data_IF_244903718661
#
_entry.id   IF_244903718661
#
_cell.length_a   1.000
_cell.length_b   1.000
_cell.length_c   1.000
_cell.angle_alpha   90.00
_cell.angle_beta   90.00
_cell.angle_gamma   90.00
#
_symmetry.space_group_name_H-M   'P 1'
#
loop_
_entity.id
_entity.type
_entity.pdbx_description
1 polymer ?
#
# COMPACT_ATOMS: atom_id res chain seq x y z
N UNK A 1 -30.24 18.36 -53.50
CA UNK A 1 -30.81 18.07 -51.97
C UNK A 1 -29.46 17.86 -51.56
N UNK A 2 -28.79 17.95 -50.17
CA UNK A 2 -28.02 18.80 -50.00
C UNK A 2 -27.18 17.36 -49.30
N UNK A 3 -25.83 16.89 -49.12
CA UNK A 3 -25.46 16.14 -48.39
C UNK A 3 -24.92 16.27 -46.94
N UNK A 4 -25.95 15.78 -45.80
CA UNK A 4 -25.24 15.96 -44.55
C UNK A 4 -24.95 14.72 -44.21
N UNK A 5 -23.22 14.74 -44.25
CA UNK A 5 -22.80 13.65 -42.94
C UNK A 5 -22.82 13.59 -41.77
N UNK A 6 -23.96 13.14 -41.16
CA UNK A 6 -23.78 13.17 -39.70
C UNK A 6 -22.96 11.71 -38.75
N UNK A 7 -22.43 12.76 -37.92
CA UNK A 7 -20.96 12.18 -36.97
C UNK A 7 -21.37 11.89 -35.64
N UNK A 8 -22.70 10.92 -35.45
CA UNK A 8 -23.05 10.66 -34.26
C UNK A 8 -21.91 9.88 -33.56
N UNK A 9 -21.09 9.88 -33.21
CA UNK A 9 -20.48 9.34 -32.39
C UNK A 9 -19.82 10.60 -31.17
N UNK A 10 -19.91 10.89 -29.98
CA UNK A 10 -19.78 11.48 -29.51
C UNK A 10 -18.18 10.86 -28.96
N UNK A 11 -16.87 11.83 -29.37
CA UNK A 11 -15.73 11.44 -29.43
C UNK A 11 -14.86 11.59 -27.86
N UNK A 12 -15.55 11.12 -27.37
CA UNK A 12 -15.66 11.21 -25.42
C UNK A 12 -14.01 10.37 -25.69
N UNK A 13 -12.97 11.33 -24.98
CA UNK A 13 -11.27 10.64 -25.10
C UNK A 13 -11.09 9.55 -23.66
N UNK A 14 -11.54 8.63 -24.17
CA UNK A 14 -11.23 7.41 -23.13
C UNK A 14 -9.88 7.41 -22.57
N UNK A 15 -10.17 7.96 -21.47
CA UNK A 15 -8.83 8.05 -20.36
C UNK A 15 -8.54 6.26 -19.99
N UNK A 16 -7.59 5.72 -20.83
CA UNK A 16 -7.61 4.40 -20.05
C UNK A 16 -6.48 4.85 -19.10
N UNK A 17 -6.77 4.62 -17.91
CA UNK A 17 -6.11 4.67 -16.38
C UNK A 17 -4.83 3.65 -17.09
N UNK A 18 -3.63 3.83 -16.23
CA UNK A 18 -2.90 3.10 -16.65
C UNK A 18 -2.09 1.56 -15.62
N UNK A 19 -3.34 1.99 -14.73
CA UNK A 19 -3.34 0.80 -13.67
C UNK A 19 -4.23 0.11 -13.68
N UNK A 20 -5.22 0.23 -14.83
CA UNK A 20 -5.87 -1.25 -15.38
C UNK A 20 -5.28 -1.84 -16.03
N UNK A 21 -4.14 -2.47 -15.78
CA UNK A 21 -3.92 -3.83 -16.50
C UNK A 21 -4.89 -5.18 -16.76
N UNK A 22 -5.59 -4.98 -17.97
CA UNK A 22 -6.16 -6.38 -18.14
C UNK A 22 -5.11 -7.18 -18.27
N UNK A 23 -5.86 -7.98 -16.89
CA UNK A 23 -4.97 -9.35 -16.63
C UNK A 23 -5.08 -9.72 -18.00
N UNK A 24 -4.30 -10.53 -18.76
CA UNK A 24 -5.17 -11.42 -19.66
C UNK A 24 -5.18 -12.47 -19.45
N UNK A 25 -6.91 -12.38 -19.38
CA UNK A 25 -7.85 -13.58 -19.23
C UNK A 25 -7.55 -14.88 -20.22
N UNK A 26 -6.70 -15.75 -19.64
CA UNK A 26 -6.78 -16.89 -20.28
C UNK A 26 -7.91 -17.27 -21.60
N UNK A 27 -7.40 -17.84 -22.39
CA UNK A 27 -8.52 -18.00 -23.48
C UNK A 27 -9.73 -18.58 -22.96
N UNK A 28 -10.72 -18.18 -22.77
CA UNK A 28 -12.01 -18.74 -22.16
C UNK A 28 -12.16 -19.95 -22.79
N UNK A 29 -11.46 -20.89 -21.95
CA UNK A 29 -12.21 -22.48 -22.70
C UNK A 29 -13.55 -22.49 -22.13
N UNK A 30 -14.28 -23.27 -23.01
CA UNK A 30 -15.79 -23.27 -22.99
C UNK A 30 -16.16 -24.47 -21.62
N UNK A 31 -15.25 -24.63 -20.50
CA UNK A 31 -15.69 -25.64 -19.79
C UNK A 31 -14.72 -24.83 -18.42
N UNK A 32 -15.55 -24.93 -17.29
CA UNK A 32 -15.35 -24.52 -15.73
C UNK A 32 -14.17 -25.26 -15.65
N UNK A 33 -12.74 -25.10 -16.06
CA UNK A 33 -11.41 -25.77 -15.53
C UNK A 33 -10.94 -24.85 -14.21
N UNK A 34 -10.16 -25.16 -13.83
CA UNK A 34 -9.69 -24.80 -12.29
C UNK A 34 -8.69 -23.75 -12.88
N UNK A 35 -8.36 -22.98 -12.21
CA UNK A 35 -6.95 -22.19 -12.42
C UNK A 35 -5.78 -22.73 -11.94
N UNK A 36 -4.92 -22.19 -12.89
CA UNK A 36 -3.61 -22.92 -12.69
C UNK A 36 -3.00 -21.93 -12.01
N UNK A 37 -2.44 -22.83 -11.14
CA UNK A 37 -1.65 -22.51 -10.04
C UNK A 37 0.18 -22.87 -10.41
N UNK A 38 0.85 -22.27 -9.92
CA UNK A 38 2.32 -22.06 -10.30
C UNK A 38 3.27 -23.59 -9.61
N UNK A 39 3.53 -24.59 -10.34
CA UNK A 39 4.29 -25.86 -9.29
C UNK A 39 5.09 -25.37 -7.80
N UNK A 40 5.78 -24.00 -8.28
CA UNK A 40 6.51 -23.31 -7.16
C UNK A 40 5.85 -22.70 -6.38
N UNK A 41 4.27 -22.69 -6.04
CA UNK A 41 3.81 -22.20 -5.46
C UNK A 41 3.60 -21.94 -3.69
N UNK A 42 4.33 -23.52 -3.26
CA UNK A 42 4.69 -23.46 -1.80
C UNK A 42 6.01 -22.82 -1.61
N UNK A 43 7.11 -22.57 -2.38
CA UNK A 43 8.07 -22.54 -2.31
C UNK A 43 8.09 -20.72 -1.96
N UNK A 44 7.50 -20.40 -3.65
CA UNK A 44 7.37 -18.67 -3.42
C UNK A 44 6.24 -17.89 -2.12
N UNK A 45 5.16 -18.93 -1.67
CA UNK A 45 4.66 -18.81 -0.92
C UNK A 45 5.49 -18.15 0.85
N UNK A 46 6.35 -19.12 1.21
CA UNK A 46 6.88 -19.23 2.09
C UNK A 46 7.90 -18.66 1.89
N UNK A 47 8.55 -17.79 1.23
CA UNK A 47 9.41 -16.73 0.93
C UNK A 47 9.04 -15.08 1.29
N UNK A 48 7.73 -14.86 0.34
CA UNK A 48 7.10 -13.84 0.90
C UNK A 48 6.73 -14.07 2.09
N UNK A 49 5.69 -14.63 3.00
CA UNK A 49 5.54 -15.06 3.90
C UNK A 49 6.66 -14.39 5.17
N UNK A 50 7.82 -15.09 5.34
CA UNK A 50 8.51 -14.84 6.30
C UNK A 50 9.56 -13.46 6.41
N UNK A 51 9.35 -13.31 4.83
CA UNK A 51 10.22 -11.94 4.62
C UNK A 51 9.37 -10.69 4.91
N UNK A 52 7.80 -11.24 5.06
CA UNK A 52 7.03 -9.64 5.30
C UNK A 52 6.85 -9.75 6.66
N UNK A 53 6.75 -10.98 7.30
CA UNK A 53 6.71 -11.51 8.74
C UNK A 53 7.97 -10.48 9.48
N UNK A 54 9.21 -10.76 8.91
CA UNK A 54 10.66 -10.29 9.41
C UNK A 54 10.16 -8.59 9.27
N UNK A 55 9.80 -7.94 7.99
CA UNK A 55 9.69 -6.75 7.95
C UNK A 55 8.91 -6.28 8.91
N UNK A 56 7.44 -7.20 9.02
CA UNK A 56 6.74 -6.43 10.18
C UNK A 56 6.68 -6.19 11.17
N UNK A 57 7.81 -6.78 11.71
CA UNK A 57 8.23 -6.85 13.32
C UNK A 57 9.19 -5.92 13.22
N UNK A 58 10.32 -5.16 12.37
CA UNK A 58 11.49 -4.66 11.84
C UNK A 58 10.78 -3.24 12.31
N UNK A 59 9.58 -3.09 11.49
CA UNK A 59 8.55 -1.85 11.43
C UNK A 59 7.87 -1.48 13.07
N UNK A 60 7.52 -2.39 13.69
CA UNK A 60 7.15 -2.63 14.83
C UNK A 60 7.42 -2.11 15.90
N UNK A 61 9.08 -2.92 16.07
CA UNK A 61 10.20 -2.81 17.09
C UNK A 61 10.80 -1.30 17.12
N UNK A 62 11.09 -0.75 15.10
CA UNK A 62 11.53 0.66 15.08
C UNK A 62 10.79 1.30 15.81
N UNK A 63 9.62 1.90 15.42
CA UNK A 63 8.43 2.52 15.76
C UNK A 63 8.32 2.42 17.32
N UNK A 64 7.96 1.10 17.83
CA UNK A 64 8.43 1.32 19.73
C UNK A 64 9.40 2.04 20.12
N UNK A 65 10.59 1.84 19.67
CA UNK A 65 11.97 2.90 20.33
C UNK A 65 12.13 4.58 19.91
N UNK A 66 10.94 4.57 18.51
CA UNK A 66 10.93 5.60 18.53
C UNK A 66 10.03 6.71 19.57
N UNK A 67 8.76 5.67 19.52
CA UNK A 67 7.84 6.36 20.56
C UNK A 67 8.06 6.43 22.38
N UNK A 68 9.04 5.64 22.00
CA UNK A 68 9.39 5.58 23.94
C UNK A 68 11.44 6.29 23.41
N UNK A 69 11.38 7.03 23.06
CA UNK A 69 12.50 7.61 22.51
C UNK A 69 12.48 8.62 23.96
N UNK A 70 13.29 8.73 25.31
CA UNK A 70 13.59 9.52 26.20
C UNK A 70 14.02 10.63 25.67
N UNK A 71 13.57 12.04 25.65
CA UNK A 71 13.86 13.16 25.12
C UNK A 71 14.87 14.05 25.63
N UNK A 72 15.10 13.37 26.77
CA UNK A 72 16.65 13.79 27.60
C UNK A 72 15.82 14.76 29.01
N UNK A 73 15.81 14.55 30.64
CA UNK A 73 15.17 15.58 30.94
C UNK A 73 16.28 16.84 31.48
N UNK A 74 16.97 17.05 30.70
CA UNK A 74 18.14 17.67 31.54
C UNK A 74 18.26 19.09 31.17
N UNK A 75 17.58 20.50 30.48
CA UNK A 75 17.89 21.58 30.71
C UNK A 75 16.46 22.38 30.51
N UNK A 76 15.76 21.68 29.58
CA UNK A 76 14.70 22.90 29.67
C UNK A 76 13.37 22.72 30.11
N UNK A 77 12.89 21.09 30.22
CA UNK A 77 11.87 20.43 30.43
C UNK A 77 11.22 20.83 31.86
N UNK A 78 12.25 20.99 32.79
CA UNK A 78 12.28 21.04 34.18
C UNK A 78 12.47 22.18 34.57
N UNK A 79 12.68 23.37 33.88
CA UNK A 79 12.97 24.64 33.75
C UNK A 79 11.21 25.18 33.44
N UNK A 80 10.65 24.53 33.01
CA UNK A 80 9.12 24.61 32.78
C UNK A 80 8.57 24.19 33.51
N UNK A 81 8.59 22.85 33.56
CA UNK A 81 7.46 22.06 34.44
C UNK A 81 7.93 22.37 35.81
N UNK A 82 8.99 22.93 36.68
CA UNK A 82 9.70 23.18 38.19
C UNK A 82 9.10 24.31 38.57
N UNK A 83 8.60 25.31 37.86
CA UNK A 83 9.12 26.48 38.29
C UNK A 83 7.56 26.82 39.16
N UNK A 84 6.78 25.64 39.44
CA UNK A 84 6.16 25.56 40.13
C UNK A 84 6.08 24.70 41.05
N UNK A 85 6.55 24.69 42.26
CA UNK A 85 6.87 24.41 43.45
C UNK A 85 7.75 24.74 44.24
N UNK A 86 8.26 25.85 44.72
CA UNK A 86 8.83 26.69 45.56
C UNK A 86 7.98 27.68 46.63
N UNK A 87 6.96 27.12 47.05
CA UNK A 87 6.25 27.15 48.34
C UNK A 87 6.95 27.27 49.36
N UNK A 88 7.27 28.38 50.13
CA UNK A 88 7.90 28.59 51.52
C UNK A 88 7.72 27.25 52.43
#
# INVERSE_FOLDING_TARGET
>A
LVTVRSFDTSLVRKTRTILEAKQAKSPSSPYNLAYKYNLEYAVVFNMVLWIMIALALAVIITSYNIWNMDPGYDSIIYRMTNQKIRMD
#
